data_IF_017811544885
#
_entry.id   IF_017811544885
#
_cell.length_a   1.000
_cell.length_b   1.000
_cell.length_c   1.000
_cell.angle_alpha   90.00
_cell.angle_beta   90.00
_cell.angle_gamma   90.00
#
_symmetry.space_group_name_H-M   'P 1'
#
loop_
_entity.id
_entity.type
_entity.pdbx_description
1 polymer ?
#
# COMPACT_ATOMS: atom_id res chain seq x y z
N UNK A 1 6.47 34.93 -24.12
CA UNK A 1 5.68 34.02 -22.94
C UNK A 1 6.30 32.87 -23.29
N UNK A 2 7.50 32.15 -22.84
CA UNK A 2 8.25 31.21 -23.28
C UNK A 2 8.23 30.34 -22.58
N UNK A 3 7.12 29.20 -23.49
CA UNK A 3 7.36 27.58 -22.90
C UNK A 3 8.03 26.60 -22.34
N UNK A 4 8.85 26.35 -21.79
CA UNK A 4 9.61 25.53 -21.87
C UNK A 4 9.20 24.60 -21.82
N UNK A 5 10.26 24.23 -22.98
CA UNK A 5 9.75 22.32 -23.37
C UNK A 5 11.25 21.58 -23.34
N UNK A 6 11.06 20.28 -21.79
CA UNK A 6 12.03 19.30 -21.72
C UNK A 6 12.75 19.10 -22.81
N UNK A 7 13.88 18.25 -23.08
CA UNK A 7 14.28 17.67 -23.56
C UNK A 7 13.28 16.37 -23.97
N UNK A 8 13.39 15.65 -25.02
CA UNK A 8 12.82 14.29 -25.22
C UNK A 8 13.59 12.93 -24.15
N UNK A 9 13.09 12.15 -23.51
CA UNK A 9 14.03 11.55 -22.88
C UNK A 9 12.91 10.15 -22.86
N UNK A 10 13.38 8.55 -23.05
CA UNK A 10 13.02 7.39 -23.46
C UNK A 10 12.82 7.29 -21.91
N UNK A 11 11.14 6.97 -21.58
CA UNK A 11 10.64 5.82 -20.24
C UNK A 11 9.96 5.09 -20.50
N UNK A 12 10.94 4.30 -20.00
CA UNK A 12 11.01 2.71 -20.53
C UNK A 12 9.77 1.89 -19.29
N UNK A 13 9.51 2.06 -18.12
CA UNK A 13 8.34 2.04 -17.15
C UNK A 13 8.17 3.13 -16.90
N UNK A 14 6.88 3.16 -16.75
CA UNK A 14 5.68 4.24 -16.10
C UNK A 14 4.81 5.27 -17.13
N UNK A 15 3.90 6.06 -16.29
CA UNK A 15 3.11 6.88 -16.94
C UNK A 15 3.57 8.31 -17.57
N UNK A 16 3.26 8.52 -18.26
CA UNK A 16 3.57 10.45 -18.82
C UNK A 16 2.70 11.01 -17.43
N UNK A 17 3.57 12.14 -16.96
CA UNK A 17 2.72 13.40 -15.87
C UNK A 17 2.14 14.15 -16.95
N UNK A 18 1.01 14.23 -16.76
CA UNK A 18 0.16 15.46 -17.28
C UNK A 18 -0.39 15.30 -18.20
N UNK A 19 -0.92 13.67 -18.33
CA UNK A 19 -1.58 13.12 -19.27
C UNK A 19 -2.89 12.71 -18.85
N UNK A 20 -4.05 13.37 -19.18
CA UNK A 20 -5.42 12.97 -18.63
C UNK A 20 -5.51 11.09 -18.48
N UNK A 21 -4.53 10.51 -19.38
CA UNK A 21 -5.39 8.97 -19.05
C UNK A 21 -4.62 8.43 -18.20
N UNK A 22 -3.37 8.71 -18.11
CA UNK A 22 -2.20 7.96 -16.77
C UNK A 22 -3.20 8.02 -15.62
N UNK A 23 -3.76 8.86 -15.09
CA UNK A 23 -4.52 8.43 -13.55
C UNK A 23 -5.42 6.92 -13.59
N UNK A 24 -6.19 6.94 -15.01
CA UNK A 24 -7.11 5.92 -14.92
C UNK A 24 -5.72 4.60 -15.25
N UNK A 25 -4.67 4.30 -16.40
CA UNK A 25 -4.03 3.41 -16.25
C UNK A 25 -3.78 3.02 -15.11
N UNK A 26 -3.43 4.12 -13.75
CA UNK A 26 -2.69 3.96 -12.60
C UNK A 26 -3.82 3.11 -12.27
N UNK A 27 -4.72 3.22 -12.15
CA UNK A 27 -5.70 3.07 -11.25
C UNK A 27 -5.63 1.03 -11.80
N UNK A 28 -6.05 1.44 -12.71
CA UNK A 28 -6.25 -0.03 -13.18
C UNK A 28 -5.07 -0.99 -12.73
N UNK A 29 -4.21 -0.56 -13.13
CA UNK A 29 -2.82 -1.01 -12.64
C UNK A 29 -2.77 -1.47 -11.31
N UNK A 30 -3.47 -0.76 -10.43
CA UNK A 30 -3.03 -0.84 -9.41
C UNK A 30 -4.58 -2.26 -8.82
N UNK A 31 -5.26 -2.57 -9.54
CA UNK A 31 -6.72 -2.70 -9.09
C UNK A 31 -6.32 -4.04 -8.29
N UNK A 32 -5.70 -4.71 -9.22
CA UNK A 32 -5.21 -6.41 -7.96
C UNK A 32 -4.42 -6.17 -6.75
N UNK A 33 -4.69 -4.94 -6.46
CA UNK A 33 -3.78 -5.45 -4.68
C UNK A 33 -4.47 -5.02 -4.33
N UNK A 34 -5.99 -4.89 -4.79
CA UNK A 34 -7.53 -4.04 -3.59
C UNK A 34 -8.15 -4.91 -4.17
N UNK A 35 -8.28 -6.24 -5.05
CA UNK A 35 -9.15 -7.18 -5.37
C UNK A 35 -8.47 -8.27 -5.96
N UNK A 36 -8.49 -9.12 -4.57
CA UNK A 36 -7.19 -10.46 -4.37
C UNK A 36 -8.25 -11.40 -5.69
N UNK A 37 -7.84 -11.80 -6.11
CA UNK A 37 -8.95 -13.05 -7.14
C UNK A 37 -9.03 -14.34 -6.46
N UNK A 38 -10.12 -14.56 -6.25
CA UNK A 38 -11.27 -14.25 -6.36
C UNK A 38 -11.94 -13.15 -5.63
N UNK A 39 -12.31 -12.11 -6.01
CA UNK A 39 -12.59 -10.64 -4.90
C UNK A 39 -13.29 -11.12 -3.83
N UNK A 40 -12.70 -11.03 -2.32
CA UNK A 40 -13.31 -11.27 -1.36
C UNK A 40 -13.94 -10.19 -0.46
N UNK A 41 -15.25 -9.93 -0.38
CA UNK A 41 -15.85 -8.34 0.21
C UNK A 41 -16.16 -9.01 1.55
N UNK A 42 -15.04 -9.73 2.30
CA UNK A 42 -15.01 -10.14 3.76
C UNK A 42 -15.27 -9.17 4.52
N UNK A 43 -16.33 -8.59 5.31
CA UNK A 43 -16.81 -7.95 6.25
C UNK A 43 -15.84 -7.25 7.37
N UNK A 44 -14.89 -8.34 7.48
CA UNK A 44 -13.77 -8.15 8.40
C UNK A 44 -12.69 -7.55 7.82
N UNK A 45 -12.23 -7.25 6.68
CA UNK A 45 -11.08 -7.41 5.60
C UNK A 45 -11.31 -6.33 4.42
N UNK A 46 -11.36 -5.00 4.65
CA UNK A 46 -11.34 -3.88 3.34
C UNK A 46 -10.13 -3.30 3.16
N UNK A 47 -9.69 -3.67 1.42
CA UNK A 47 -8.60 -2.65 0.97
C UNK A 47 -9.41 -1.47 0.37
N UNK A 48 -8.51 -0.33 0.31
CA UNK A 48 -9.48 0.58 -0.05
C UNK A 48 -7.91 1.79 -0.60
N UNK A 49 -8.54 2.83 -1.74
CA UNK A 49 -6.94 3.19 -2.59
C UNK A 49 -7.29 4.16 -2.90
N UNK A 50 -6.53 5.17 -3.13
CA UNK A 50 -6.73 6.44 -3.66
C UNK A 50 -5.18 6.86 -4.59
N UNK A 51 -5.66 6.73 -5.74
CA UNK A 51 -4.49 6.87 -6.47
C UNK A 51 -3.13 5.44 -6.57
N UNK A 52 -2.27 6.07 -5.51
CA UNK A 52 -0.83 5.81 -5.24
C UNK A 52 -1.20 5.07 -3.60
N UNK A 53 -1.87 5.58 -2.81
CA UNK A 53 -2.07 5.47 -1.66
C UNK A 53 -3.03 4.26 -1.35
N UNK A 54 -2.76 3.35 -0.39
CA UNK A 54 -3.21 1.79 -0.39
C UNK A 54 -3.64 1.46 1.31
N UNK A 55 -4.40 1.44 2.05
CA UNK A 55 -5.37 1.34 2.91
C UNK A 55 -5.82 -0.05 3.68
N UNK A 56 -5.78 -0.68 4.39
CA UNK A 56 -6.05 -2.23 4.92
C UNK A 56 -7.06 -1.71 6.00
N UNK A 57 -7.82 -1.93 6.15
CA UNK A 57 -8.67 -2.33 7.38
C UNK A 57 -9.44 -3.08 7.61
N UNK A 58 -8.45 -3.25 8.82
CA UNK A 58 -8.67 -4.89 9.57
C UNK A 58 -9.61 -5.00 11.15
N UNK A 59 -10.57 -5.56 11.14
CA UNK A 59 -11.27 -5.78 12.31
C UNK A 59 -10.93 -6.95 12.73
N UNK A 60 -10.02 -7.15 14.01
CA UNK A 60 -9.95 -7.90 15.34
C UNK A 60 -10.19 -8.13 16.25
N UNK A 61 -10.39 -8.90 16.89
CA UNK A 61 -10.86 -9.16 18.68
C UNK A 61 -9.82 -8.75 19.30
N UNK A 62 -8.71 -9.07 19.35
CA UNK A 62 -8.09 -9.08 20.24
C UNK A 62 -6.45 -8.16 19.24
N UNK A 63 -5.41 -7.78 19.96
CA UNK A 63 -4.32 -7.31 19.51
C UNK A 63 -3.41 -8.39 18.36
N UNK A 64 -2.89 -9.64 19.00
CA UNK A 64 -2.50 -10.39 18.93
C UNK A 64 -2.81 -10.71 17.34
N UNK A 65 -3.72 -11.17 17.55
CA UNK A 65 -4.87 -11.38 15.42
C UNK A 65 -4.69 -10.15 14.84
N UNK A 66 -4.29 -9.40 15.42
CA UNK A 66 -4.73 -7.25 14.20
C UNK A 66 -2.69 -7.84 13.94
N UNK A 67 -1.61 -8.00 14.75
CA UNK A 67 -0.17 -8.11 14.26
C UNK A 67 -0.34 -9.22 12.97
N UNK A 68 -1.24 -10.50 13.63
CA UNK A 68 -1.05 -11.30 12.30
C UNK A 68 -1.63 -11.21 11.14
N UNK A 69 -2.92 -10.46 11.29
CA UNK A 69 -3.50 -10.10 10.12
C UNK A 69 -2.64 -8.85 9.31
N UNK A 70 -2.20 -7.90 10.13
CA UNK A 70 -1.39 -6.94 9.41
C UNK A 70 -0.40 -7.59 8.58
N UNK A 71 0.24 -8.82 9.24
CA UNK A 71 1.75 -8.85 8.80
C UNK A 71 0.90 -9.87 7.65
N UNK A 72 -0.09 -10.19 7.68
CA UNK A 72 -0.40 -11.02 6.21
C UNK A 72 -0.55 -10.42 5.32
N UNK A 73 -1.66 -9.10 5.02
CA UNK A 73 -1.86 -7.77 4.83
C UNK A 73 -0.76 -6.96 3.86
N UNK A 74 0.37 -6.94 4.48
CA UNK A 74 1.66 -6.63 3.79
C UNK A 74 2.59 -7.32 3.46
N UNK A 75 2.63 -8.41 3.36
CA UNK A 75 2.90 -9.94 2.76
C UNK A 75 2.60 -9.88 1.31
N UNK A 76 1.20 -9.87 1.58
CA UNK A 76 0.30 -9.86 0.29
C UNK A 76 0.53 -8.53 -0.68
N UNK A 77 0.72 -7.30 0.04
CA UNK A 77 1.42 -5.85 -0.79
C UNK A 77 2.39 -6.15 -1.29
N UNK A 78 3.68 -6.59 -0.83
CA UNK A 78 5.42 -6.58 -1.08
C UNK A 78 4.80 -7.72 -2.10
N UNK A 79 4.04 -8.88 -2.45
CA UNK A 79 4.40 -9.71 -3.15
C UNK A 79 3.61 -9.17 -4.67
N UNK A 80 2.45 -8.59 -4.36
CA UNK A 80 2.15 -7.89 -5.73
C UNK A 80 2.98 -6.57 -5.94
N UNK A 81 4.01 -6.03 -5.08
CA UNK A 81 4.73 -4.91 -5.48
C UNK A 81 5.93 -5.48 -5.91
N UNK A 82 6.61 -6.42 -6.16
CA UNK A 82 7.44 -7.36 -6.46
C UNK A 82 7.19 -8.12 -7.53
N UNK A 83 6.03 -8.01 -7.88
CA UNK A 83 5.38 -8.85 -8.71
C UNK A 83 5.65 -7.87 -10.48
N UNK A 84 4.64 -6.50 -10.06
CA UNK A 84 4.53 -5.25 -11.10
C UNK A 84 5.49 -4.38 -11.36
N UNK A 85 6.84 -4.26 -10.23
CA UNK A 85 7.86 -3.42 -10.06
C UNK A 85 7.46 -2.12 -9.29
N UNK A 86 6.45 -2.16 -8.10
CA UNK A 86 6.05 -1.09 -7.10
C UNK A 86 6.64 -1.10 -6.04
N UNK A 87 6.98 -0.58 -5.68
CA UNK A 87 7.56 -0.21 -4.02
C UNK A 87 6.57 0.69 -3.61
N UNK A 88 6.90 -0.35 -2.19
CA UNK A 88 5.87 0.25 -0.92
C UNK A 88 6.90 1.02 -0.05
N UNK A 89 6.65 2.40 0.43
CA UNK A 89 7.94 2.93 1.21
C UNK A 89 7.61 2.80 2.34
N UNK A 90 8.47 1.97 3.04
CA UNK A 90 8.14 1.54 4.64
C UNK A 90 8.09 2.48 5.32
N UNK A 91 9.05 3.94 5.27
CA UNK A 91 9.14 5.18 6.05
C UNK A 91 7.71 5.88 5.88
N UNK A 92 6.86 5.80 4.76
CA UNK A 92 5.64 6.39 4.71
C UNK A 92 4.75 5.53 5.05
N UNK A 93 4.67 4.02 5.64
CA UNK A 93 3.80 3.49 5.91
C UNK A 93 3.50 3.07 7.72
N UNK A 94 2.93 3.59 7.70
CA UNK A 94 1.81 4.14 9.27
C UNK A 94 0.74 2.94 9.68
N UNK A 95 0.52 2.47 11.15
CA UNK A 95 -0.29 1.61 11.34
C UNK A 95 -1.19 2.32 12.14
N UNK A 96 -2.32 2.43 12.40
CA UNK A 96 -3.46 3.09 13.38
C UNK A 96 -4.27 2.02 13.88
N UNK A 97 -4.35 1.79 14.80
CA UNK A 97 -5.66 0.96 15.95
C UNK A 97 -6.68 2.03 16.77
N UNK A 98 -7.84 2.22 16.25
CA UNK A 98 -8.96 2.27 16.36
C UNK A 98 -9.18 1.56 17.17
N UNK A 99 -10.26 1.98 18.38
CA UNK A 99 -10.71 1.21 19.80
C UNK A 99 -11.69 1.96 20.62
N UNK A 100 -12.98 1.46 20.72
CA UNK A 100 -14.20 2.06 21.45
C UNK A 100 -13.81 2.34 23.25
N UNK A 101 -12.51 1.60 23.42
CA UNK A 101 -12.47 2.42 25.02
C UNK A 101 -11.29 3.10 24.15
N UNK A 102 -10.76 4.46 25.56
CA UNK A 102 -9.76 4.93 25.74
C UNK A 102 -8.66 3.80 26.58
N UNK A 103 -7.92 3.07 26.04
CA UNK A 103 -6.85 2.64 26.32
C UNK A 103 -5.82 3.12 26.35
N UNK A 104 -5.02 3.91 27.38
CA UNK A 104 -3.64 4.48 27.20
C UNK A 104 -2.85 3.89 26.17
N UNK A 105 -2.61 4.58 25.34
CA UNK A 105 -1.78 4.36 23.51
C UNK A 105 -0.03 3.91 24.30
N UNK A 106 -0.48 2.15 24.38
CA UNK A 106 0.93 1.92 24.65
C UNK A 106 1.30 1.95 23.33
N UNK A 107 2.90 2.38 22.81
CA UNK A 107 3.63 2.32 21.78
C UNK A 107 3.85 1.06 21.59
N UNK A 108 3.00 0.57 20.69
CA UNK A 108 3.52 -0.83 20.79
C UNK A 108 4.61 -0.94 19.41
N UNK A 109 6.18 -0.83 19.76
CA UNK A 109 6.87 -1.04 19.25
C UNK A 109 7.01 -2.51 18.54
N UNK A 110 7.04 -2.24 16.92
CA UNK A 110 7.10 -3.42 16.42
C UNK A 110 8.72 -3.30 15.73
N UNK A 111 9.26 -4.05 16.73
CA UNK A 111 10.83 -4.13 16.27
C UNK A 111 11.07 -4.32 15.05
N UNK A 112 11.62 -4.01 14.34
CA UNK A 112 12.33 -3.63 12.91
C UNK A 112 13.22 -4.73 13.42
N UNK A 113 12.65 -6.12 13.12
CA UNK A 113 13.84 -7.31 12.89
C UNK A 113 15.01 -6.72 11.94
N UNK A 114 15.86 -6.12 11.97
CA UNK A 114 17.26 -5.36 11.50
C UNK A 114 18.16 -6.66 11.62
N UNK A 115 17.43 -7.81 11.11
CA UNK A 115 18.54 -8.04 9.91
C UNK A 115 18.31 -7.81 8.65
N UNK A 116 19.31 -7.47 8.17
CA UNK A 116 20.09 -6.87 6.88
C UNK A 116 19.79 -7.93 5.75
N UNK A 117 18.97 -7.93 5.02
CA UNK A 117 19.05 -8.51 3.77
C UNK A 117 19.03 -7.43 2.41
N UNK A 118 20.60 -6.94 2.66
CA UNK A 118 21.28 -6.55 1.07
C UNK A 118 20.39 -7.93 0.13
N UNK A 119 19.56 -7.34 -0.87
CA UNK A 119 19.25 -7.97 -2.41
C UNK A 119 19.17 -6.34 -3.09
#
# INVERSE_FOLDING_TARGET
>A
MDSFISPKFNIPNGLPQGSPLSVTLYILYNSNLLFPNPPSLNKDNISIAYIDNVTHLLVVKNIQQGKDKVKEAMAGSKTWGSRYRAIFDNKKTNFIIFTKKQHTLRKVTIEESTHALRL
#
